data_IF_263184064279
#
_entry.id   IF_263184064279
#
_cell.length_a   1.000
_cell.length_b   1.000
_cell.length_c   1.000
_cell.angle_alpha   90.00
_cell.angle_beta   90.00
_cell.angle_gamma   90.00
#
_symmetry.space_group_name_H-M   'P 1'
#
loop_
_entity.id
_entity.type
_entity.pdbx_description
1 polymer ?
#
# COMPACT_ATOMS: atom_id res chain seq x y z
N UNK A 1 17.58 -12.20 0.61
CA UNK A 1 15.95 -12.91 0.98
C UNK A 1 15.82 -12.29 2.02
N UNK A 2 14.30 -12.29 2.53
CA UNK A 2 13.11 -11.24 3.00
C UNK A 2 13.89 -11.76 4.99
N UNK A 3 14.97 -12.45 4.80
CA UNK A 3 15.73 -12.84 6.44
C UNK A 3 16.42 -11.87 6.70
N UNK A 4 17.45 -11.66 5.22
CA UNK A 4 18.41 -10.73 5.50
C UNK A 4 17.85 -9.39 5.52
N UNK A 5 16.73 -8.65 5.36
CA UNK A 5 16.39 -7.50 5.03
C UNK A 5 15.78 -6.71 6.16
N UNK A 6 14.80 -8.23 6.88
CA UNK A 6 14.58 -7.36 8.13
C UNK A 6 15.14 -7.90 9.53
N UNK A 7 16.17 -8.72 9.35
CA UNK A 7 17.02 -9.09 10.66
C UNK A 7 16.26 -9.45 11.94
N UNK A 8 15.78 -10.38 12.29
CA UNK A 8 14.69 -10.09 13.17
C UNK A 8 15.93 -11.37 14.18
N UNK A 9 16.16 -10.08 15.34
CA UNK A 9 16.28 -11.25 16.91
C UNK A 9 15.72 -11.96 17.21
N UNK A 10 14.18 -11.32 17.39
CA UNK A 10 13.31 -12.16 18.39
C UNK A 10 12.14 -12.17 17.01
N UNK A 11 11.68 -13.48 17.70
CA UNK A 11 10.29 -13.96 16.99
C UNK A 11 8.71 -12.80 16.85
N UNK A 12 9.34 -11.81 18.07
CA UNK A 12 7.79 -10.51 17.71
C UNK A 12 8.88 -9.49 16.80
N UNK A 13 9.77 -9.16 16.28
CA UNK A 13 10.19 -8.26 14.70
C UNK A 13 9.61 -9.07 13.93
N UNK A 14 9.89 -10.39 13.89
CA UNK A 14 9.04 -11.08 12.36
C UNK A 14 7.39 -11.21 12.56
N UNK A 15 7.27 -11.21 13.70
CA UNK A 15 5.30 -10.69 12.97
C UNK A 15 5.35 -9.61 13.13
N UNK A 16 6.05 -8.73 13.32
CA UNK A 16 6.01 -6.75 13.04
C UNK A 16 6.35 -6.91 11.65
N UNK A 17 7.21 -7.32 10.94
CA UNK A 17 7.93 -7.62 9.72
C UNK A 17 6.99 -8.19 8.42
N UNK A 18 6.26 -9.14 8.92
CA UNK A 18 5.02 -9.72 8.29
C UNK A 18 3.87 -8.96 8.15
N UNK A 19 3.64 -8.09 9.38
CA UNK A 19 2.35 -7.15 9.23
C UNK A 19 2.95 -5.73 8.34
N UNK A 20 3.75 -5.31 8.63
CA UNK A 20 4.41 -4.39 7.15
C UNK A 20 4.17 -4.64 6.14
N UNK A 21 5.17 -5.68 5.73
CA UNK A 21 4.63 -6.64 4.36
C UNK A 21 3.84 -6.23 3.90
N UNK A 22 2.64 -7.08 4.16
CA UNK A 22 1.63 -7.49 4.11
C UNK A 22 0.52 -5.89 4.17
N UNK A 23 0.37 -4.74 4.95
CA UNK A 23 0.42 -3.91 5.09
C UNK A 23 0.66 -2.80 3.84
N UNK A 24 1.97 -2.82 3.34
CA UNK A 24 2.41 -2.26 1.62
C UNK A 24 1.78 -3.37 0.86
N UNK A 25 1.78 -4.41 0.82
CA UNK A 25 1.58 -4.96 -0.09
C UNK A 25 -0.18 -4.67 -0.84
N UNK A 26 -0.88 -4.47 0.34
CA UNK A 26 -2.29 -4.29 0.58
C UNK A 26 -2.47 -2.58 0.06
N UNK A 27 -1.30 -1.79 0.01
CA UNK A 27 -1.38 -0.71 -0.14
C UNK A 27 -0.86 -0.37 -1.57
N UNK A 28 -0.29 -1.58 -2.33
CA UNK A 28 0.17 -1.24 -3.99
C UNK A 28 -0.87 -1.62 -4.19
N UNK A 29 -1.88 -2.77 -3.82
CA UNK A 29 -2.70 -3.32 -4.55
C UNK A 29 -4.18 -2.23 -4.43
N UNK A 30 -4.29 -1.92 -3.34
CA UNK A 30 -5.58 -0.67 -3.66
C UNK A 30 -4.73 0.23 -4.33
N UNK A 31 -3.67 0.68 -4.82
CA UNK A 31 -3.06 1.85 -5.69
C UNK A 31 -3.46 1.40 -7.19
N UNK A 32 -2.70 0.33 -7.52
CA UNK A 32 -2.98 -0.16 -9.06
C UNK A 32 -4.59 -0.45 -9.21
N UNK A 33 -5.48 -0.70 -8.24
CA UNK A 33 -6.89 -0.88 -8.41
C UNK A 33 -7.80 0.64 -8.41
N UNK A 34 -7.02 1.42 -7.46
CA UNK A 34 -7.39 2.83 -8.20
C UNK A 34 -7.07 3.43 -9.99
N UNK A 35 -5.51 3.01 -9.98
CA UNK A 35 -5.03 3.05 -11.30
C UNK A 35 -5.98 2.84 -12.35
N UNK A 36 -6.43 1.30 -11.94
CA UNK A 36 -7.27 0.71 -13.30
C UNK A 36 -8.79 1.64 -13.55
N UNK A 37 -9.24 1.74 -12.24
CA UNK A 37 -10.43 2.44 -12.08
C UNK A 37 -10.47 3.67 -12.89
N UNK A 38 -9.62 4.57 -12.66
CA UNK A 38 -9.56 6.14 -12.91
C UNK A 38 -8.77 5.89 -14.98
N UNK A 39 -9.49 6.85 -15.87
CA UNK A 39 -9.50 6.80 -17.06
C UNK A 39 -7.90 8.11 -17.05
N UNK A 40 -7.16 8.00 -16.00
CA UNK A 40 -5.84 8.62 -15.93
C UNK A 40 -5.38 8.20 -15.24
N UNK A 41 -3.53 8.98 -15.37
CA UNK A 41 -2.64 8.21 -14.99
C UNK A 41 -2.00 9.04 -13.59
N UNK A 42 -1.79 8.90 -12.61
CA UNK A 42 -1.02 9.34 -11.24
C UNK A 42 -0.64 10.98 -11.57
N UNK A 43 0.00 11.50 -12.14
CA UNK A 43 0.45 12.59 -12.56
C UNK A 43 -0.16 13.78 -13.61
N UNK A 44 -1.61 13.07 -13.89
CA UNK A 44 -2.36 13.82 -14.89
C UNK A 44 -3.02 14.63 -14.07
N UNK A 45 -4.06 15.73 -14.68
CA UNK A 45 -4.31 16.88 -14.05
C UNK A 45 -5.91 16.46 -14.57
N UNK A 46 -6.53 15.73 -14.05
CA UNK A 46 -7.75 16.09 -15.36
C UNK A 46 -8.96 16.59 -14.83
N UNK A 47 -9.57 17.17 -16.34
CA UNK A 47 -10.64 17.91 -16.18
C UNK A 47 -11.96 17.21 -15.59
N UNK A 48 -11.60 16.37 -14.80
CA UNK A 48 -13.04 15.08 -14.40
C UNK A 48 -13.48 15.37 -13.14
N UNK A 49 -14.85 15.35 -12.92
CA UNK A 49 -15.38 14.71 -11.65
C UNK A 49 -15.28 14.11 -10.55
N UNK A 50 -14.26 13.24 -10.96
CA UNK A 50 -13.77 11.96 -10.14
C UNK A 50 -12.05 12.15 -9.88
N UNK A 51 -11.50 12.74 -9.32
CA UNK A 51 -10.53 13.43 -9.34
C UNK A 51 -9.88 12.65 -8.04
N UNK A 52 -8.50 11.93 -8.12
CA UNK A 52 -7.72 11.35 -6.82
C UNK A 52 -7.95 12.10 -6.14
N UNK A 53 -8.17 11.78 -4.78
CA UNK A 53 -8.25 12.46 -2.94
C UNK A 53 -7.04 11.83 -2.37
N UNK A 54 -6.66 12.22 -1.62
CA UNK A 54 -5.76 12.14 -0.71
C UNK A 54 -5.73 10.83 0.49
N UNK A 55 -5.25 9.89 0.41
CA UNK A 55 -5.09 8.56 1.29
C UNK A 55 -5.69 8.81 2.92
N UNK A 56 -6.70 8.09 3.35
CA UNK A 56 -7.26 7.47 4.76
C UNK A 56 -6.87 6.51 5.73
N UNK A 57 -6.88 6.69 6.67
CA UNK A 57 -6.06 5.47 7.45
C UNK A 57 -7.70 4.78 7.57
N UNK A 58 -6.85 3.36 7.80
CA UNK A 58 -8.40 2.36 8.44
C UNK A 58 -7.82 1.19 9.17
N UNK A 59 -7.81 0.54 9.93
CA UNK A 59 -7.36 -0.30 10.83
C UNK A 59 -8.37 -1.90 10.17
N UNK A 60 -7.74 -2.36 9.50
CA UNK A 60 -7.67 -4.20 9.20
C UNK A 60 -7.50 -4.57 10.35
N UNK A 61 -9.23 -5.14 10.35
CA UNK A 61 -9.01 -6.23 11.82
C UNK A 61 -8.99 -7.69 11.44
#
# INVERSE_FOLDING_TARGET
MLIEEFQPEVIYDLQKALKDLLRDTMKQILKAELDAHLPYEYDENPLTFNARNTSSKKTVK
#
